data_IF_559995239607
#
_entry.id   IF_559995239607
#
_cell.length_a   1.000
_cell.length_b   1.000
_cell.length_c   1.000
_cell.angle_alpha   90.00
_cell.angle_beta   90.00
_cell.angle_gamma   90.00
#
_symmetry.space_group_name_H-M   'P 1'
#
loop_
_entity.id
_entity.type
_entity.pdbx_description
1 polymer ?
#
# COMPACT_ATOMS: atom_id res chain seq x y z
N UNK A 1 6.27 -1.34 -8.72
CA UNK A 1 5.73 -2.60 -7.94
C UNK A 1 4.13 -2.36 -6.51
N UNK A 2 3.87 -2.79 -6.38
CA UNK A 2 2.93 -2.39 -5.22
C UNK A 2 3.40 -2.57 -4.10
N UNK A 3 2.63 -1.36 -3.76
CA UNK A 3 3.26 -0.98 -2.11
C UNK A 3 3.09 -2.21 -1.47
N UNK A 4 4.17 -2.63 -0.02
CA UNK A 4 3.76 -4.09 0.69
C UNK A 4 3.37 -3.37 1.92
N UNK A 5 2.97 -2.05 2.32
CA UNK A 5 2.25 -2.25 3.97
C UNK A 5 1.89 -0.70 3.47
N UNK A 6 0.74 -0.09 3.60
CA UNK A 6 0.23 1.66 4.12
C UNK A 6 0.81 2.46 5.14
N UNK A 7 1.43 1.12 6.26
CA UNK A 7 2.08 2.20 7.35
C UNK A 7 3.21 1.14 7.34
N UNK A 8 4.09 1.51 7.99
CA UNK A 8 5.65 0.69 8.54
C UNK A 8 6.47 1.63 9.19
N UNK A 9 7.57 0.47 9.60
CA UNK A 9 8.43 1.11 11.02
C UNK A 9 9.95 1.32 9.75
N UNK A 10 10.32 2.09 9.56
CA UNK A 10 11.40 2.13 8.99
C UNK A 10 12.90 2.82 10.10
N UNK A 11 13.34 1.75 10.31
CA UNK A 11 15.13 1.83 10.91
C UNK A 11 16.03 2.33 10.19
N UNK A 12 16.62 3.42 10.48
CA UNK A 12 18.32 3.45 10.34
C UNK A 12 18.78 3.71 11.99
N UNK A 13 20.21 4.04 11.48
CA UNK A 13 21.23 4.16 12.28
C UNK A 13 21.26 5.27 13.53
N UNK A 14 19.84 6.11 12.52
CA UNK A 14 19.55 7.66 13.58
C UNK A 14 18.64 7.26 14.42
N UNK A 15 17.72 6.27 14.09
CA UNK A 15 16.49 5.89 14.94
C UNK A 15 15.23 4.77 14.21
N UNK A 16 14.23 5.33 14.68
CA UNK A 16 13.35 4.21 13.98
C UNK A 16 12.31 5.49 13.61
N UNK A 17 11.29 5.37 12.67
CA UNK A 17 10.05 6.42 12.03
C UNK A 17 9.70 5.51 11.57
N UNK A 18 8.40 6.28 11.57
CA UNK A 18 7.07 5.66 11.10
C UNK A 18 7.13 6.22 9.80
N UNK A 19 7.08 5.11 8.41
CA UNK A 19 6.50 6.13 7.47
C UNK A 19 5.01 5.50 6.92
N UNK A 20 4.31 6.45 6.62
CA UNK A 20 3.08 6.61 6.06
C UNK A 20 2.87 6.88 4.74
N UNK A 21 1.73 6.14 4.38
CA UNK A 21 1.28 6.24 2.60
C UNK A 21 0.87 7.89 2.57
N UNK A 22 1.46 8.57 1.87
CA UNK A 22 0.71 10.19 1.69
C UNK A 22 -0.79 10.33 1.10
N UNK A 23 -0.68 9.19 0.14
CA UNK A 23 -2.33 9.35 -0.53
C UNK A 23 -3.24 8.98 0.54
N UNK A 24 -3.10 7.73 1.28
CA UNK A 24 -3.81 7.21 2.18
C UNK A 24 -4.36 8.38 3.48
N UNK A 25 -3.16 8.68 4.40
CA UNK A 25 -3.69 10.33 5.01
C UNK A 25 -4.46 10.97 4.09
N UNK A 26 -4.28 12.02 3.14
CA UNK A 26 -5.19 12.74 2.49
C UNK A 26 -6.62 12.38 2.33
N UNK A 27 -6.34 11.20 1.77
CA UNK A 27 -7.94 10.06 2.12
C UNK A 27 -8.49 10.51 3.37
N UNK A 28 -7.85 10.03 4.49
CA UNK A 28 -8.11 9.87 6.23
C UNK A 28 -8.32 11.03 6.55
N UNK A 29 -7.69 12.23 6.40
CA UNK A 29 -8.07 13.96 6.30
C UNK A 29 -9.58 14.00 5.75
N UNK A 30 -9.56 13.79 4.45
CA UNK A 30 -11.05 14.03 4.02
C UNK A 30 -12.05 13.54 4.27
N UNK A 31 -11.85 12.19 5.16
CA UNK A 31 -13.31 11.72 5.89
C UNK A 31 -13.37 12.10 7.19
N UNK A 32 -12.50 12.77 7.98
CA UNK A 32 -12.32 12.94 9.36
C UNK A 32 -11.72 11.92 9.95
N UNK A 33 -10.89 10.93 9.63
CA UNK A 33 -10.84 9.25 10.00
C UNK A 33 -9.29 9.41 9.84
N UNK A 34 -8.33 10.58 9.92
CA UNK A 34 -6.52 10.96 10.12
C UNK A 34 -6.80 10.59 11.68
N UNK A 35 -6.63 9.77 12.55
CA UNK A 35 -6.09 9.86 14.09
C UNK A 35 -4.82 8.50 14.22
N UNK A 36 -4.31 9.01 15.49
CA UNK A 36 -3.17 8.21 16.09
C UNK A 36 -4.29 6.30 15.60
N UNK A 37 -4.67 6.51 16.32
CA UNK A 37 -6.04 5.08 16.62
C UNK A 37 -6.39 4.50 15.43
N UNK A 38 -6.64 5.17 14.07
CA UNK A 38 -6.95 4.38 13.19
C UNK A 38 -5.40 3.89 12.16
N UNK A 39 -4.50 4.95 12.84
CA UNK A 39 -3.05 4.30 11.82
C UNK A 39 -1.98 3.29 12.83
N UNK A 40 -2.58 3.52 14.30
CA UNK A 40 -2.10 2.01 15.02
C UNK A 40 -3.09 0.37 14.39
N UNK A 41 -4.55 0.67 14.17
CA UNK A 41 -5.06 -0.52 13.09
C UNK A 41 -4.35 -0.69 11.92
N UNK A 42 -4.14 -0.03 11.39
CA UNK A 42 -3.47 -0.31 10.01
C UNK A 42 -2.11 -0.99 10.81
N UNK A 43 -1.14 -0.28 11.19
CA UNK A 43 0.12 -1.11 11.35
C UNK A 43 0.37 -2.64 12.08
N UNK A 44 -0.93 -2.53 13.20
CA UNK A 44 -1.37 -4.10 13.78
C UNK A 44 -1.89 -4.94 12.64
N UNK A 45 -2.51 -4.56 11.42
CA UNK A 45 -2.84 -5.02 9.95
C UNK A 45 -1.80 -4.99 9.29
N UNK A 46 -0.35 -5.12 9.85
CA UNK A 46 0.32 -5.38 8.32
C UNK A 46 0.48 -4.16 7.55
N UNK A 47 -0.39 -2.57 7.85
CA UNK A 47 -0.27 -1.73 6.47
C UNK A 47 -1.43 -2.02 5.98
N UNK A 48 -2.28 -2.94 5.92
CA UNK A 48 -3.94 -3.24 5.69
C UNK A 48 -4.92 -2.32 5.87
N UNK A 49 -5.84 -1.62 5.03
CA UNK A 49 -6.72 -1.32 5.34
C UNK A 49 -8.27 -1.77 5.00
N UNK A 50 -8.50 -3.14 4.99
CA UNK A 50 -9.39 -3.70 4.36
C UNK A 50 -10.40 -4.10 5.76
N UNK A 51 -10.00 -4.06 6.55
CA UNK A 51 -10.74 -3.70 8.30
C UNK A 51 -11.28 -2.67 8.39
N UNK A 52 -11.08 -1.50 7.54
CA UNK A 52 -11.64 -0.12 7.93
C UNK A 52 -13.45 0.06 7.18
N UNK A 53 -14.00 -0.24 8.30
CA UNK A 53 -15.44 -0.54 7.46
C UNK A 53 -16.09 1.40 7.07
N UNK A 54 -15.00 2.10 7.04
CA UNK A 54 -15.44 3.57 6.52
C UNK A 54 -15.42 3.68 5.51
N UNK A 55 -14.40 2.96 4.91
CA UNK A 55 -13.46 2.87 3.57
C UNK A 55 -14.69 2.15 2.42
N UNK A 56 -14.90 2.70 1.25
CA UNK A 56 -15.95 1.95 0.34
C UNK A 56 -14.94 1.01 -0.09
N UNK A 57 -15.43 0.24 -1.20
CA UNK A 57 -14.85 -0.96 -1.71
C UNK A 57 -13.85 -0.72 -2.93
N UNK A 58 -13.94 0.49 -3.44
CA UNK A 58 -13.04 1.35 -4.55
C UNK A 58 -11.89 1.80 -3.73
N UNK A 59 -12.14 2.45 -2.47
CA UNK A 59 -11.62 3.00 -2.00
C UNK A 59 -10.06 1.64 -1.79
N UNK A 60 -10.72 0.55 -0.69
CA UNK A 60 -10.05 -0.41 -0.26
C UNK A 60 -9.58 -0.79 -1.28
N UNK A 61 -9.75 -1.37 -2.24
CA UNK A 61 -8.69 -1.56 -3.79
C UNK A 61 -7.97 -0.69 -3.70
N UNK A 62 -8.11 0.46 -4.26
CA UNK A 62 -7.18 1.38 -4.50
C UNK A 62 -6.05 1.06 -3.49
N UNK A 63 -6.39 0.65 -2.04
CA UNK A 63 -4.74 0.40 -0.98
C UNK A 63 -5.43 -0.75 -0.78
N UNK A 64 -5.18 -1.53 -1.68
CA UNK A 64 -4.63 -2.99 -1.13
C UNK A 64 -2.66 -3.38 -0.72
N UNK A 65 -2.39 -4.18 -0.40
CA UNK A 65 -1.00 -4.08 -0.31
C UNK A 65 -0.51 -5.02 -1.18
N UNK A 66 0.79 -4.83 -1.43
CA UNK A 66 1.16 -6.50 -2.49
C UNK A 66 0.75 -7.82 -2.05
N UNK A 67 0.79 -7.79 -0.96
CA UNK A 67 0.35 -9.16 -0.12
C UNK A 67 -1.13 -9.66 -0.59
N UNK A 68 -2.25 -8.56 -1.10
CA UNK A 68 -3.79 -9.11 -1.14
C UNK A 68 -3.70 -8.44 -2.80
N UNK A 69 -3.33 -8.31 -3.21
CA UNK A 69 -2.55 -8.11 -4.82
C UNK A 69 -3.01 -9.37 -5.42
N UNK A 70 -3.95 -10.00 -6.26
CA UNK A 70 -3.76 -11.37 -7.48
C UNK A 70 -2.34 -10.99 -7.99
N UNK A 71 -1.38 -12.04 -7.69
CA UNK A 71 0.15 -11.69 -8.51
C UNK A 71 -0.32 -12.09 -10.30
N UNK A 72 -0.93 -12.29 -10.46
CA UNK A 72 -1.57 -13.42 -12.12
C UNK A 72 -1.74 -11.50 -12.81
N UNK A 73 -2.20 -10.46 -12.28
CA UNK A 73 -2.32 -8.92 -12.51
C UNK A 73 -1.22 -8.51 -12.66
N UNK A 74 0.05 -8.80 -11.82
CA UNK A 74 1.45 -8.46 -12.03
C UNK A 74 2.25 -8.94 -12.94
N UNK A 75 1.90 -10.70 -13.46
CA UNK A 75 2.56 -11.42 -14.49
C UNK A 75 2.16 -10.18 -16.08
N UNK A 76 0.51 -10.59 -15.58
CA UNK A 76 0.03 -9.95 -16.95
C UNK A 76 0.68 -8.42 -17.29
N UNK A 77 0.43 -7.20 -16.64
CA UNK A 77 0.93 -6.13 -16.68
C UNK A 77 2.36 -6.42 -16.90
N UNK A 78 3.19 -7.12 -16.72
CA UNK A 78 4.87 -7.07 -16.93
C UNK A 78 5.10 -7.64 -18.56
N UNK A 79 4.33 -8.63 -19.04
CA UNK A 79 3.67 -9.47 -20.11
C UNK A 79 3.11 -7.94 -21.08
N UNK A 80 2.21 -7.03 -20.88
CA UNK A 80 2.15 -5.92 -21.29
C UNK A 80 3.26 -5.12 -21.96
N UNK A 81 3.85 -4.66 -20.71
CA UNK A 81 4.99 -3.39 -20.97
C UNK A 81 6.12 -4.30 -21.93
N UNK A 82 6.39 -5.45 -21.64
CA UNK A 82 7.16 -6.07 -22.05
C UNK A 82 8.06 -6.07 -23.67
N UNK A 83 6.95 -5.49 -24.85
CA UNK A 83 7.14 -5.70 -26.11
C UNK A 83 8.23 -3.76 -25.81
N UNK A 84 7.99 -3.14 -24.83
CA UNK A 84 8.78 -2.17 -25.37
C UNK A 84 9.96 -1.93 -24.59
N UNK A 85 10.56 -3.07 -24.13
CA UNK A 85 11.58 -3.23 -22.89
C UNK A 85 12.47 -4.07 -23.84
N UNK A 86 14.01 -3.36 -24.41
CA UNK A 86 14.93 -4.24 -25.44
C UNK A 86 15.61 -5.45 -24.20
N UNK A 87 15.50 -5.46 -22.72
CA UNK A 87 15.82 -5.94 -21.94
C UNK A 87 15.26 -7.36 -21.32
N UNK A 88 15.23 -6.93 -20.40
CA UNK A 88 14.10 -7.56 -19.15
C UNK A 88 13.86 -6.89 -17.98
N UNK A 89 13.03 -7.23 -17.29
CA UNK A 89 12.06 -6.22 -16.22
C UNK A 89 12.85 -7.32 -14.58
N UNK A 90 13.11 -6.42 -13.95
CA UNK A 90 13.12 -7.00 -12.12
C UNK A 90 11.90 -7.65 -12.09
N UNK A 91 10.88 -8.47 -11.44
CA UNK A 91 9.44 -8.52 -10.92
C UNK A 91 9.50 -9.49 -9.90
N UNK A 92 9.52 -8.59 -8.46
CA UNK A 92 9.41 -9.35 -7.44
C UNK A 92 8.05 -10.46 -7.47
#
# INVERSE_FOLDING_TARGET
EPIPANIYTHKTLSGSFIVKNPYLEKLLDKKSKNSTNVWNTILEKGGSVQHLDFLTPEEKATFKTSFEIDQRWLLEFAADRAPFIDQAQSLN
#
